data_IF_140191820119
#
_entry.id   IF_140191820119
#
_cell.length_a   1.000
_cell.length_b   1.000
_cell.length_c   1.000
_cell.angle_alpha   90.00
_cell.angle_beta   90.00
_cell.angle_gamma   90.00
#
_symmetry.space_group_name_H-M   'P 1'
#
loop_
_entity.id
_entity.type
_entity.pdbx_description
1 polymer ?
#
# COMPACT_ATOMS: atom_id res chain seq x y z
N UNK A 1 -6.33 13.84 4.02
CA UNK A 1 -6.83 13.70 4.85
C UNK A 1 -6.68 11.75 4.58
N UNK A 2 -6.62 10.60 5.50
CA UNK A 2 -6.40 9.78 5.61
C UNK A 2 -7.60 8.79 6.19
N UNK A 3 -8.61 7.76 5.32
CA UNK A 3 -9.72 7.09 5.52
C UNK A 3 -9.37 6.82 7.00
N UNK A 4 -8.48 5.89 7.59
CA UNK A 4 -8.13 5.09 9.07
C UNK A 4 -8.01 6.28 9.53
N UNK A 5 -7.61 7.16 9.30
CA UNK A 5 -7.70 8.55 10.65
C UNK A 5 -8.92 9.40 10.52
N UNK A 6 -10.17 8.85 9.70
CA UNK A 6 -11.32 9.52 9.72
C UNK A 6 -12.53 8.31 10.69
N UNK A 7 -12.01 7.12 11.00
CA UNK A 7 -12.54 6.00 11.54
C UNK A 7 -12.78 4.95 10.11
N UNK A 8 -12.51 4.25 9.21
CA UNK A 8 -12.60 3.59 8.65
C UNK A 8 -12.04 2.61 8.61
N UNK A 9 -12.63 1.29 8.74
CA UNK A 9 -11.70 -0.23 9.08
C UNK A 9 -10.85 0.06 7.59
N UNK A 10 -9.78 -0.28 7.39
CA UNK A 10 -8.89 -0.18 6.39
C UNK A 10 -7.98 -1.60 6.61
N UNK A 11 -7.86 -2.44 5.11
CA UNK A 11 -6.90 -3.38 4.98
C UNK A 11 -6.03 -2.88 3.39
N UNK A 12 -4.75 -2.85 3.61
CA UNK A 12 -4.03 -2.31 2.66
C UNK A 12 -3.12 -4.12 2.53
N UNK A 13 -3.22 -4.13 1.52
CA UNK A 13 -2.43 -4.79 0.76
C UNK A 13 -1.62 -4.72 -0.15
N UNK A 14 -0.40 -5.29 -0.41
CA UNK A 14 0.55 -4.93 -1.09
C UNK A 14 0.95 -6.36 -1.33
N UNK A 15 1.15 -7.00 -2.66
CA UNK A 15 1.96 -8.10 -3.45
C UNK A 15 3.77 -8.39 -2.98
N UNK A 16 4.07 -7.39 -2.03
CA UNK A 16 5.98 -7.41 -2.30
C UNK A 16 5.83 -7.44 -0.38
N UNK A 17 7.16 -7.98 0.03
CA UNK A 17 7.08 -7.77 1.45
C UNK A 17 7.03 -6.71 1.95
N UNK A 18 7.28 -5.66 1.18
CA UNK A 18 7.36 -4.33 2.13
C UNK A 18 6.80 -3.34 0.95
N UNK A 19 5.79 -2.45 2.33
CA UNK A 19 5.17 -1.06 1.90
C UNK A 19 6.49 -0.36 1.27
N UNK A 20 5.89 0.47 0.05
CA UNK A 20 6.67 1.44 -0.86
C UNK A 20 6.30 1.56 -2.15
N UNK A 21 6.31 0.59 -2.77
CA UNK A 21 6.27 0.31 -4.22
C UNK A 21 7.44 0.50 -5.16
N UNK A 22 7.36 1.62 -6.16
CA UNK A 22 8.45 2.55 -7.03
C UNK A 22 9.71 3.09 -5.99
N UNK A 23 8.74 3.62 -4.31
CA UNK A 23 10.34 4.59 -3.65
C UNK A 23 11.15 3.55 -3.12
N UNK A 24 10.92 2.08 -2.97
CA UNK A 24 11.81 1.39 -2.60
C UNK A 24 13.04 1.15 -3.79
N UNK A 25 12.79 1.11 -4.39
CA UNK A 25 13.76 1.55 -6.04
C UNK A 25 14.32 2.89 -5.99
N UNK A 26 13.57 3.91 -6.09
CA UNK A 26 14.36 5.56 -5.93
C UNK A 26 14.88 5.47 -4.71
N UNK A 27 14.81 4.95 -3.53
CA UNK A 27 15.51 5.44 -2.49
C UNK A 27 16.98 4.65 -2.55
N UNK A 28 17.39 3.82 -3.54
CA UNK A 28 18.62 3.61 -3.50
C UNK A 28 19.31 4.31 -4.38
N UNK A 29 18.73 5.20 -5.40
CA UNK A 29 19.40 6.28 -6.29
C UNK A 29 20.30 7.45 -5.09
N UNK A 30 21.33 7.74 -5.40
CA UNK A 30 22.31 8.72 -4.77
C UNK A 30 21.82 9.91 -5.29
N UNK A 31 21.72 10.22 -3.39
CA UNK A 31 20.96 11.59 -3.41
C UNK A 31 19.47 11.79 -3.65
N UNK A 32 18.96 10.64 -3.55
CA UNK A 32 17.39 10.22 -3.20
C UNK A 32 17.38 9.44 -1.87
N UNK A 33 18.10 9.91 -0.62
CA UNK A 33 17.86 9.26 0.60
C UNK A 33 16.93 9.47 1.24
N UNK A 34 15.88 10.64 0.66
CA UNK A 34 14.66 11.26 1.33
C UNK A 34 13.27 10.50 1.69
N UNK A 35 13.56 9.92 0.13
CA UNK A 35 13.12 8.39 0.39
C UNK A 35 12.48 7.40 1.54
N UNK A 36 13.57 7.25 2.37
CA UNK A 36 13.72 6.43 3.86
C UNK A 36 12.90 7.25 4.54
N UNK A 37 13.03 8.08 4.55
CA UNK A 37 12.23 9.07 5.98
C UNK A 37 10.75 8.73 5.29
N UNK A 38 10.13 9.19 4.11
CA UNK A 38 8.74 9.02 3.87
C UNK A 38 8.39 7.61 3.86
N UNK A 39 9.07 6.58 4.19
CA UNK A 39 8.45 5.22 3.87
C UNK A 39 8.45 4.68 5.49
N UNK A 40 9.60 5.10 6.08
CA UNK A 40 9.60 4.98 7.53
C UNK A 40 8.07 5.99 8.84
N UNK A 41 7.73 7.20 7.72
CA UNK A 41 6.61 7.85 8.07
C UNK A 41 5.13 7.00 8.11
N UNK A 42 5.42 6.78 6.82
CA UNK A 42 3.96 5.63 5.92
C UNK A 42 4.05 4.78 7.29
N UNK A 43 5.19 3.46 7.10
CA UNK A 43 5.30 2.49 8.48
C UNK A 43 4.84 3.04 9.53
N UNK A 44 5.05 4.24 10.38
CA UNK A 44 4.26 4.67 11.77
C UNK A 44 3.11 4.99 12.01
N UNK A 45 2.65 5.63 10.67
CA UNK A 45 1.53 5.61 10.33
C UNK A 45 0.31 4.54 9.97
N UNK A 46 0.89 4.13 9.28
CA UNK A 46 -0.29 2.50 9.44
C UNK A 46 -0.34 1.88 11.02
N UNK A 47 1.09 1.47 11.82
CA UNK A 47 0.51 1.22 13.24
C UNK A 47 -0.19 2.27 13.63
N UNK A 48 0.19 3.71 13.62
CA UNK A 48 -0.88 4.04 14.79
C UNK A 48 -2.20 4.41 14.32
N UNK A 49 -2.50 4.20 13.10
CA UNK A 49 -3.90 4.52 12.67
C UNK A 49 -4.70 2.60 12.94
N UNK A 50 -4.10 1.52 13.04
CA UNK A 50 -4.77 0.45 12.83
C UNK A 50 -4.98 -0.39 11.72
N UNK A 51 -4.30 0.40 10.64
CA UNK A 51 -4.34 -0.10 9.26
C UNK A 51 -4.00 -1.93 9.69
N UNK A 52 -4.96 -2.35 8.90
CA UNK A 52 -4.52 -4.18 8.70
C UNK A 52 -3.68 -4.33 7.59
N UNK A 53 -2.19 -4.24 7.73
CA UNK A 53 -1.54 -4.45 6.36
C UNK A 53 -1.15 -6.16 6.34
N UNK A 54 -1.60 -6.13 5.19
CA UNK A 54 -0.84 -7.93 4.13
C UNK A 54 -0.12 -7.67 3.05
N UNK A 55 0.94 -8.40 3.57
CA UNK A 55 2.25 -7.72 2.98
C UNK A 55 2.31 -9.55 1.95
N UNK A 56 3.10 -9.83 0.44
CA UNK A 56 3.25 -11.01 0.25
C UNK A 56 1.59 -11.47 -0.40
N UNK A 57 0.75 -10.51 -0.88
CA UNK A 57 -0.43 -11.11 -0.73
C UNK A 57 -0.63 -10.41 -2.22
N UNK A 58 -1.02 -10.91 -2.88
CA UNK A 58 -1.17 -10.89 -4.57
C UNK A 58 -2.93 -10.83 -4.40
N UNK A 59 -3.66 -9.37 -4.57
CA UNK A 59 -5.37 -9.45 -4.38
C UNK A 59 -5.96 -9.79 -5.99
N UNK A 60 -6.64 -10.67 -6.09
CA UNK A 60 -7.51 -11.29 -6.56
C UNK A 60 -8.90 -10.31 -6.82
N UNK A 61 -9.48 -10.07 -8.00
CA UNK A 61 -11.04 -9.63 -7.73
C UNK A 61 -11.97 -10.18 -6.60
N UNK A 62 -11.66 -11.29 -6.89
CA UNK A 62 -12.65 -12.43 -5.67
C UNK A 62 -12.15 -12.20 -4.11
N UNK A 63 -11.09 -11.43 -3.81
CA UNK A 63 -10.58 -11.28 -2.32
C UNK A 63 -11.18 -9.92 -2.10
N UNK A 64 -11.83 -9.22 -3.03
CA UNK A 64 -12.21 -7.85 -2.82
C UNK A 64 -13.92 -7.97 -2.58
N UNK A 65 -14.59 -8.75 -2.86
CA UNK A 65 -16.21 -8.72 -2.71
C UNK A 65 -16.34 -8.25 -1.61
N UNK A 66 -15.64 -8.71 -0.54
CA UNK A 66 -16.60 -8.58 1.01
C UNK A 66 -16.16 -6.96 1.75
N UNK A 67 -15.59 -6.06 0.93
CA UNK A 67 -15.10 -4.77 0.85
C UNK A 67 -16.32 -3.52 0.20
N UNK A 68 -17.11 -2.80 1.38
CA UNK A 68 -18.21 -1.57 0.69
C UNK A 68 -17.12 -1.01 -0.29
N UNK A 69 -15.93 -0.60 -0.49
CA UNK A 69 -15.33 -0.03 -1.11
C UNK A 69 -13.91 -0.38 -1.46
N UNK A 70 -13.33 0.04 -2.75
CA UNK A 70 -12.16 -0.68 -3.12
C UNK A 70 -11.58 0.06 -3.90
N UNK A 71 -9.80 0.99 -3.62
CA UNK A 71 -9.33 1.52 -3.83
C UNK A 71 -8.10 1.31 -4.66
N UNK A 72 -8.41 0.88 -6.16
CA UNK A 72 -6.70 0.38 -6.61
C UNK A 72 -5.83 1.20 -6.69
N UNK A 73 -5.06 0.81 -6.12
CA UNK A 73 -3.52 1.57 -6.14
C UNK A 73 -2.36 1.01 -6.75
N UNK A 74 -2.51 0.29 -7.86
CA UNK A 74 -1.88 -0.90 -8.41
C UNK A 74 -0.63 -0.42 -9.01
N UNK A 75 0.05 0.71 -8.90
CA UNK A 75 0.95 0.85 -9.67
C UNK A 75 1.38 0.77 -11.10
N UNK A 76 2.27 0.76 -11.57
CA UNK A 76 2.52 0.90 -13.27
C UNK A 76 3.06 -0.28 -13.49
N UNK A 77 2.69 -1.32 -14.47
CA UNK A 77 3.11 -2.16 -15.43
C UNK A 77 4.31 -1.48 -16.79
N UNK A 78 5.70 -1.05 -16.57
CA UNK A 78 6.40 -1.05 -17.73
C UNK A 78 6.66 -1.56 -18.90
N UNK A 79 5.95 -3.25 -18.61
CA UNK A 79 5.97 -4.50 -19.40
C UNK A 79 4.80 -4.76 -19.20
N UNK A 80 4.01 -5.94 -19.54
CA UNK A 80 3.10 -6.59 -19.44
C UNK A 80 3.24 -8.03 -17.91
N UNK A 81 3.53 -7.25 -16.65
CA UNK A 81 4.28 -8.09 -15.55
C UNK A 81 3.07 -7.66 -14.66
N UNK A 82 2.60 -8.24 -14.06
CA UNK A 82 1.22 -8.04 -12.92
C UNK A 82 2.31 -6.82 -11.47
N UNK A 83 1.45 -5.84 -12.18
CA UNK A 83 1.82 -4.85 -10.50
C UNK A 83 0.67 -4.41 -10.02
N UNK A 84 0.82 -4.62 -8.65
CA UNK A 84 -0.53 -4.16 -7.92
C UNK A 84 -0.78 -4.18 -6.23
N UNK A 85 -0.41 -2.84 -5.66
CA UNK A 85 -0.59 -2.46 -4.01
C UNK A 85 -2.48 -1.95 -4.12
N UNK A 86 -2.98 -2.64 -3.46
CA UNK A 86 -4.39 -2.24 -3.55
C UNK A 86 -4.41 -1.80 -2.07
N UNK A 87 -5.33 -0.26 -1.96
CA UNK A 87 -5.76 -0.20 -1.18
C UNK A 87 -7.00 -0.40 -0.65
N UNK A 88 -7.78 -0.99 0.34
CA UNK A 88 -8.69 -1.49 0.55
C UNK A 88 -9.64 -1.28 1.74
N UNK A 89 -10.86 -0.36 1.63
CA UNK A 89 -11.26 -0.06 2.67
C UNK A 89 -12.86 -1.05 3.20
N UNK A 90 -13.08 -0.77 4.41
CA UNK A 90 -14.64 -1.29 5.00
C UNK A 90 -15.29 0.10 5.77
N UNK A 91 -16.50 0.07 5.49
CA UNK A 91 -17.11 1.29 6.40
C UNK A 91 -16.93 0.52 7.77
#
# INVERSE_FOLDING_TARGET
MNAATRGHSVTLFDALAEIGGQFNIAKQIPGKEEFYETLRYYRRMIDLTGVDLRLNHFVNASDLMEFDEVILASGIARVPRRSTASIILRY
#
